data_IF_272685659622
#
_entry.id   IF_272685659622
#
_cell.length_a   1.000
_cell.length_b   1.000
_cell.length_c   1.000
_cell.angle_alpha   90.00
_cell.angle_beta   90.00
_cell.angle_gamma   90.00
#
_symmetry.space_group_name_H-M   'P 1'
#
loop_
_entity.id
_entity.type
_entity.pdbx_description
1 polymer ?
#
# COMPACT_ATOMS: atom_id res chain seq x y z
N UNK A 1 -10.24 -0.41 -14.00
CA UNK A 1 -9.67 0.17 -15.15
C UNK A 1 -8.31 0.70 -14.87
N UNK A 2 -7.70 1.13 -13.77
CA UNK A 2 -6.18 1.39 -13.34
C UNK A 2 -5.67 -0.44 -13.58
N UNK A 3 -6.36 -1.27 -13.32
CA UNK A 3 -5.57 -2.57 -13.24
C UNK A 3 -5.47 -3.12 -14.92
N UNK A 4 -6.46 -2.66 -15.64
CA UNK A 4 -6.31 -3.88 -16.81
C UNK A 4 -5.30 -3.40 -17.99
N UNK A 5 -4.62 -2.59 -17.65
CA UNK A 5 -3.39 -1.92 -18.71
C UNK A 5 -2.12 -2.62 -17.84
N UNK A 6 -2.07 -2.62 -16.63
CA UNK A 6 -0.68 -3.27 -15.44
C UNK A 6 -1.02 -4.81 -15.90
N UNK A 7 -2.44 -5.47 -16.37
CA UNK A 7 -2.29 -6.60 -16.39
C UNK A 7 -1.71 -7.27 -17.55
N UNK A 8 -1.74 -6.58 -18.73
CA UNK A 8 -1.71 -6.54 -19.82
C UNK A 8 -0.04 -6.45 -20.28
N UNK A 9 0.61 -6.20 -19.62
CA UNK A 9 2.23 -5.85 -19.08
C UNK A 9 2.82 -7.31 -18.62
N UNK A 10 1.96 -7.63 -17.53
CA UNK A 10 1.70 -8.82 -16.94
C UNK A 10 1.86 -10.02 -17.63
N UNK A 11 0.94 -10.28 -18.92
CA UNK A 11 0.79 -11.27 -19.31
C UNK A 11 1.55 -11.64 -20.62
N UNK A 12 2.07 -10.47 -20.92
CA UNK A 12 3.63 -10.54 -22.26
C UNK A 12 4.32 -10.72 -22.00
N UNK A 13 4.92 -10.55 -20.94
CA UNK A 13 6.00 -11.06 -19.71
C UNK A 13 5.80 -12.75 -19.30
N UNK A 14 4.67 -12.85 -18.88
CA UNK A 14 4.86 -14.40 -18.28
C UNK A 14 4.51 -15.53 -19.19
N UNK A 15 4.01 -15.49 -20.23
CA UNK A 15 3.71 -16.49 -21.40
C UNK A 15 4.98 -17.05 -21.84
N UNK A 16 5.67 -15.74 -22.47
CA UNK A 16 6.93 -16.23 -22.97
C UNK A 16 7.97 -16.99 -22.41
N UNK A 17 8.02 -16.80 -20.89
CA UNK A 17 8.76 -17.61 -19.88
C UNK A 17 8.23 -18.80 -19.34
N UNK A 18 6.89 -19.29 -19.82
CA UNK A 18 6.98 -20.10 -19.03
C UNK A 18 6.36 -21.79 -19.82
N UNK A 19 6.18 -21.52 -20.90
CA UNK A 19 5.80 -23.32 -21.43
C UNK A 19 6.76 -23.76 -22.59
N UNK A 20 7.85 -23.67 -22.84
CA UNK A 20 8.91 -24.71 -22.79
C UNK A 20 8.32 -25.67 -23.94
N UNK A 21 7.28 -25.28 -25.16
CA UNK A 21 6.35 -26.15 -26.03
C UNK A 21 7.05 -25.81 -27.65
N UNK A 22 7.19 -26.91 -28.30
CA UNK A 22 7.09 -26.20 -30.00
C UNK A 22 5.41 -26.16 -30.07
N UNK A 23 5.49 -24.77 -29.94
CA UNK A 23 3.65 -24.58 -30.99
C UNK A 23 3.60 -23.12 -31.11
N UNK A 24 3.36 -22.77 -32.35
CA UNK A 24 4.05 -21.31 -32.77
C UNK A 24 3.13 -20.07 -32.50
N UNK A 25 3.10 -19.25 -31.69
CA UNK A 25 2.38 -18.18 -31.35
C UNK A 25 3.42 -17.16 -31.23
N UNK A 26 3.35 -16.25 -32.41
CA UNK A 26 3.86 -15.20 -33.30
C UNK A 26 3.53 -13.46 -32.51
N UNK A 27 4.46 -12.80 -32.35
CA UNK A 27 3.93 -11.24 -31.96
C UNK A 27 4.55 -11.20 -33.38
N UNK A 28 4.02 -10.02 -33.78
CA UNK A 28 4.06 -9.31 -35.26
C UNK A 28 3.66 -8.15 -34.68
N UNK A 29 4.97 -7.23 -34.88
CA UNK A 29 5.54 -5.69 -34.87
C UNK A 29 5.59 -5.47 -36.11
N UNK A 30 5.41 -4.60 -36.75
CA UNK A 30 5.27 -3.83 -38.26
C UNK A 30 6.37 -2.89 -37.94
N UNK A 31 7.22 -3.14 -38.74
CA UNK A 31 8.84 -2.26 -38.71
C UNK A 31 9.03 -1.35 -39.08
N UNK A 32 8.51 -0.73 -40.12
CA UNK A 32 8.35 0.17 -41.07
C UNK A 32 8.38 1.33 -40.18
N UNK A 33 8.23 1.56 -38.85
CA UNK A 33 7.91 2.73 -38.17
C UNK A 33 8.34 2.48 -36.53
N UNK A 34 9.98 2.39 -36.74
CA UNK A 34 10.24 2.10 -35.30
C UNK A 34 11.71 3.30 -35.47
N UNK A 35 12.10 4.19 -34.69
CA UNK A 35 13.09 5.13 -35.23
C UNK A 35 13.69 5.03 -33.65
N UNK A 36 15.01 4.73 -33.55
CA UNK A 36 15.78 4.24 -32.33
C UNK A 36 17.01 5.78 -32.39
N UNK A 37 16.54 6.80 -31.55
CA UNK A 37 17.46 7.37 -31.53
C UNK A 37 18.73 6.95 -30.42
N UNK A 38 19.64 6.97 -30.68
CA UNK A 38 21.09 6.44 -29.91
C UNK A 38 21.43 7.24 -28.79
N UNK A 39 21.61 8.21 -29.12
CA UNK A 39 22.04 9.87 -28.73
C UNK A 39 21.12 9.29 -27.44
N UNK A 40 20.07 9.63 -27.25
CA UNK A 40 18.89 10.16 -26.60
C UNK A 40 18.69 8.90 -25.55
N UNK A 41 18.81 7.57 -25.88
CA UNK A 41 18.42 6.06 -25.31
C UNK A 41 17.10 6.03 -26.03
N UNK A 42 16.30 6.61 -26.86
CA UNK A 42 14.79 6.06 -26.82
C UNK A 42 14.81 5.33 -28.22
N UNK A 43 13.69 5.18 -28.01
CA UNK A 43 12.83 4.07 -29.16
C UNK A 43 11.50 4.38 -29.71
N UNK A 44 11.34 4.93 -30.57
CA UNK A 44 9.60 5.80 -30.75
C UNK A 44 8.98 4.95 -31.70
N UNK A 45 8.24 4.47 -31.64
CA UNK A 45 6.67 4.18 -32.56
C UNK A 45 6.19 4.95 -32.97
N UNK A 46 6.67 5.49 -34.56
CA UNK A 46 6.03 6.36 -35.20
C UNK A 46 4.41 6.25 -36.20
N UNK A 47 3.88 4.75 -35.58
CA UNK A 47 2.68 4.75 -36.55
C UNK A 47 2.12 3.30 -35.59
N UNK A 48 1.14 2.91 -35.91
CA UNK A 48 -0.23 2.01 -35.54
C UNK A 48 1.28 0.73 -35.06
N UNK A 49 0.57 0.90 -33.83
CA UNK A 49 1.27 -0.69 -32.59
C UNK A 49 0.00 -1.23 -33.07
N UNK A 50 -0.20 -2.76 -33.26
CA UNK A 50 -1.10 -3.63 -33.11
C UNK A 50 -0.25 -5.03 -32.53
N UNK A 51 -1.24 -5.11 -31.40
CA UNK A 51 -0.50 -6.35 -30.41
C UNK A 51 -1.77 -7.47 -30.74
N UNK A 52 -1.54 -8.54 -31.45
CA UNK A 52 -2.52 -9.41 -31.61
C UNK A 52 -2.50 -10.56 -30.35
N UNK A 53 -3.71 -11.21 -29.49
CA UNK A 53 -3.70 -11.84 -28.81
C UNK A 53 -4.76 -13.08 -29.62
N UNK A 54 -4.81 -13.49 -28.72
CA UNK A 54 -5.98 -15.28 -29.33
C UNK A 54 -6.97 -14.70 -29.72
N UNK A 55 -7.45 -13.83 -28.60
CA UNK A 55 -8.87 -13.59 -28.56
C UNK A 55 -8.82 -11.57 -29.00
N UNK A 56 -8.23 -11.06 -28.61
CA UNK A 56 -8.08 -9.54 -28.40
C UNK A 56 -7.38 -9.05 -29.15
N UNK A 57 -7.14 -7.71 -29.77
CA UNK A 57 -6.09 -6.58 -30.80
C UNK A 57 -6.76 -5.35 -30.15
N UNK A 58 -4.95 -5.40 -29.69
CA UNK A 58 -5.04 -4.00 -28.92
C UNK A 58 -4.12 -3.04 -29.87
N UNK A 59 -4.77 -1.94 -30.66
CA UNK A 59 -4.20 -0.67 -31.20
C UNK A 59 -3.84 0.45 -30.41
N UNK A 60 -2.51 0.76 -30.62
CA UNK A 60 -2.13 2.11 -29.92
C UNK A 60 -0.97 3.11 -31.02
N UNK A 61 -0.54 3.60 -30.70
CA UNK A 61 0.00 5.35 -31.61
C UNK A 61 1.11 5.80 -30.82
N UNK A 62 2.02 6.13 -31.39
CA UNK A 62 3.31 6.59 -30.48
C UNK A 62 3.49 6.26 -29.04
N UNK A 63 3.89 4.92 -29.34
CA UNK A 63 4.88 4.38 -27.95
C UNK A 63 6.29 4.48 -28.02
N UNK A 64 6.96 5.17 -26.58
CA UNK A 64 7.94 5.20 -26.54
C UNK A 64 8.81 4.97 -25.17
N UNK A 65 10.02 4.19 -25.78
CA UNK A 65 10.52 3.66 -24.91
C UNK A 65 11.88 4.34 -24.17
N UNK A 66 11.97 4.46 -23.16
CA UNK A 66 13.51 4.56 -22.48
C UNK A 66 14.02 3.67 -22.24
N UNK A 67 15.98 3.70 -22.18
CA UNK A 67 16.39 2.81 -21.98
C UNK A 67 17.43 3.51 -21.64
N UNK A 68 18.42 2.88 -20.43
CA UNK A 68 19.87 3.23 -20.30
C UNK A 68 20.71 2.17 -20.51
N UNK A 69 21.76 2.80 -20.83
CA UNK A 69 23.16 1.47 -20.96
C UNK A 69 23.56 1.28 -19.72
N UNK A 70 23.74 0.26 -18.92
CA UNK A 70 24.30 -0.15 -17.70
C UNK A 70 25.46 -1.11 -17.98
N UNK A 71 26.63 -1.40 -17.83
CA UNK A 71 27.25 -2.47 -17.65
C UNK A 71 27.45 -2.96 -19.30
N UNK A 72 27.44 -1.95 -20.19
CA UNK A 72 27.30 -2.75 -22.15
C UNK A 72 25.73 -3.18 -22.33
N UNK A 73 25.05 -3.68 -20.99
CA UNK A 73 23.92 -3.99 -21.47
C UNK A 73 22.64 -2.72 -21.57
N UNK A 74 21.78 -2.98 -22.48
CA UNK A 74 20.34 -1.77 -22.30
C UNK A 74 19.05 -1.95 -21.30
N UNK A 75 18.77 -1.41 -20.68
CA UNK A 75 17.81 -1.70 -19.64
C UNK A 75 16.94 -0.64 -19.77
N UNK A 76 15.71 -1.25 -20.09
CA UNK A 76 14.39 -0.43 -19.83
C UNK A 76 14.63 0.30 -19.03
N UNK A 77 14.22 1.94 -18.69
CA UNK A 77 14.68 2.76 -17.32
C UNK A 77 12.43 3.36 -17.48
N UNK A 78 12.17 3.49 -18.53
CA UNK A 78 10.85 3.65 -18.64
C UNK A 78 9.63 3.77 -19.96
N UNK A 79 8.52 3.58 -19.82
CA UNK A 79 7.49 3.26 -21.37
C UNK A 79 7.01 4.78 -21.21
N UNK A 80 6.16 5.56 -22.08
CA UNK A 80 5.83 6.67 -22.72
C UNK A 80 4.65 6.04 -23.35
N UNK A 81 2.96 5.62 -23.02
CA UNK A 81 2.09 5.29 -23.52
C UNK A 81 1.50 6.81 -24.24
N UNK A 82 0.68 6.68 -25.25
CA UNK A 82 -0.39 7.74 -25.85
C UNK A 82 -1.59 7.27 -24.60
N UNK A 83 -2.45 8.65 -25.17
CA UNK A 83 -3.46 8.53 -24.30
C UNK A 83 -4.86 7.86 -25.08
N UNK A 84 -4.72 7.49 -25.85
CA UNK A 84 -6.12 6.69 -26.42
C UNK A 84 -5.37 5.22 -26.94
N UNK A 85 -5.73 3.98 -26.01
CA UNK A 85 -5.18 2.57 -26.63
C UNK A 85 -7.31 2.10 -27.00
N UNK A 86 -7.54 1.00 -28.02
CA UNK A 86 -8.22 0.71 -28.29
C UNK A 86 -7.85 -0.73 -28.70
N UNK A 87 -8.52 -1.71 -27.21
CA UNK A 87 -8.49 -3.12 -27.39
C UNK A 87 -9.91 -3.34 -28.12
N UNK A 88 -9.68 -4.65 -28.86
CA UNK A 88 -10.91 -4.98 -29.55
C UNK A 88 -10.68 -6.71 -29.41
N UNK A 89 -12.19 -7.39 -28.82
CA UNK A 89 -12.03 -8.55 -28.90
C UNK A 89 -12.72 -9.36 -29.87
N UNK A 90 -12.15 -10.67 -30.12
CA UNK A 90 -12.84 -11.10 -30.93
C UNK A 90 -14.25 -11.63 -31.17
N UNK A 91 -14.94 -10.97 -30.48
CA UNK A 91 -16.39 -11.30 -30.61
C UNK A 91 -17.40 -10.15 -29.45
N UNK A 92 -17.12 -9.18 -29.16
CA UNK A 92 -17.48 -8.81 -29.00
C UNK A 92 -17.53 -6.92 -29.30
N UNK A 93 -18.56 -5.76 -29.46
CA UNK A 93 -18.11 -4.34 -30.06
C UNK A 93 -18.36 -3.70 -28.93
N UNK A 94 -16.88 -3.92 -28.15
CA UNK A 94 -16.98 -3.14 -26.99
C UNK A 94 -15.90 -2.36 -27.23
N UNK A 95 -15.23 -1.02 -26.83
CA UNK A 95 -14.83 -0.09 -27.09
C UNK A 95 -13.98 0.73 -26.30
N UNK A 96 -13.34 -0.19 -25.17
CA UNK A 96 -12.72 0.03 -24.44
C UNK A 96 -11.53 1.89 -24.44
N UNK A 97 -12.14 3.28 -23.73
CA UNK A 97 -11.29 4.33 -23.73
C UNK A 97 -10.71 4.45 -22.35
N UNK A 98 -9.14 4.07 -22.06
CA UNK A 98 -8.73 4.90 -21.03
C UNK A 98 -8.01 6.45 -21.05
N UNK A 99 -7.83 7.18 -20.50
CA UNK A 99 -7.26 8.51 -20.22
C UNK A 99 -6.11 8.03 -19.74
N UNK A 100 -5.39 9.10 -19.98
CA UNK A 100 -4.02 9.09 -19.46
C UNK A 100 -2.75 8.92 -18.02
N UNK A 101 -2.04 8.49 -18.05
CA UNK A 101 -1.43 8.29 -16.67
C UNK A 101 0.17 8.06 -17.10
N UNK A 102 1.20 9.10 -16.63
CA UNK A 102 2.29 9.03 -16.26
C UNK A 102 2.79 7.83 -15.42
N UNK A 103 3.10 6.85 -15.68
CA UNK A 103 3.37 5.46 -15.12
C UNK A 103 4.97 5.39 -14.63
N UNK A 104 5.55 5.63 -14.01
CA UNK A 104 6.94 5.25 -13.01
C UNK A 104 7.17 4.45 -13.09
N UNK A 105 7.87 3.59 -13.40
CA UNK A 105 8.68 1.83 -13.20
C UNK A 105 9.73 2.42 -12.33
N UNK A 106 9.98 1.88 -11.03
CA UNK A 106 11.30 2.00 -10.69
C UNK A 106 11.65 0.42 -10.07
N UNK A 107 12.40 0.06 -11.41
CA UNK A 107 13.22 -1.53 -12.09
C UNK A 107 14.51 -1.62 -11.14
N UNK A 108 15.26 -2.10 -10.63
CA UNK A 108 16.78 -2.98 -10.42
C UNK A 108 17.02 -3.84 -11.33
N UNK A 109 17.77 -3.58 -12.31
CA UNK A 109 18.65 -4.73 -12.92
C UNK A 109 17.47 -6.06 -14.06
N UNK A 110 17.86 -5.31 -15.19
CA UNK A 110 17.50 -6.51 -16.39
C UNK A 110 19.14 -6.49 -16.77
N UNK A 111 19.26 -8.37 -16.90
CA UNK A 111 20.64 -8.76 -17.55
C UNK A 111 20.98 -9.15 -18.62
N UNK A 112 20.51 -9.11 -19.49
CA UNK A 112 21.10 -9.90 -20.91
C UNK A 112 22.23 -10.64 -21.13
N UNK A 113 21.94 -11.87 -21.00
CA UNK A 113 22.62 -13.13 -21.81
C UNK A 113 22.27 -14.05 -22.06
N UNK A 114 22.74 -14.80 -22.87
CA UNK A 114 22.18 -16.30 -23.62
C UNK A 114 21.81 -17.25 -22.33
N UNK A 115 20.67 -17.94 -22.88
CA UNK A 115 20.50 -18.55 -21.24
C UNK A 115 19.84 -17.92 -19.85
N UNK A 116 18.53 -17.81 -20.50
CA UNK A 116 17.27 -16.78 -19.55
C UNK A 116 17.22 -17.57 -18.43
N UNK A 117 17.65 -17.69 -16.95
CA UNK A 117 17.01 -18.22 -15.61
C UNK A 117 16.66 -16.80 -15.00
N UNK A 118 15.24 -17.02 -14.82
CA UNK A 118 14.42 -16.10 -14.42
C UNK A 118 14.04 -16.25 -12.89
N UNK A 119 14.91 -15.78 -12.07
CA UNK A 119 14.73 -15.10 -10.20
C UNK A 119 13.77 -13.86 -10.70
N UNK A 120 12.26 -14.32 -10.30
CA UNK A 120 11.41 -13.26 -10.23
C UNK A 120 11.43 -12.71 -8.15
N UNK A 121 11.84 -11.68 -8.29
CA UNK A 121 12.23 -11.49 -6.89
C UNK A 121 11.31 -9.85 -6.86
N UNK A 122 9.77 -10.35 -6.70
CA UNK A 122 8.80 -9.58 -6.13
C UNK A 122 8.33 -7.79 -7.14
N UNK A 123 7.46 -7.95 -7.19
CA UNK A 123 6.69 -6.75 -7.42
C UNK A 123 6.57 -6.07 -6.22
N UNK A 124 7.51 -4.71 -6.28
CA UNK A 124 7.02 -4.01 -5.44
C UNK A 124 6.32 -3.79 -4.34
N UNK A 125 6.08 -4.42 -3.23
CA UNK A 125 5.42 -4.11 -2.40
C UNK A 125 5.42 -2.75 -1.57
N UNK A 126 4.66 -1.97 -1.23
CA UNK A 126 4.83 -0.31 -0.87
C UNK A 126 5.19 -0.71 0.34
N UNK A 127 7.02 -0.30 1.12
CA UNK A 127 7.49 -0.29 2.04
C UNK A 127 7.46 0.87 2.98
N UNK A 128 7.55 0.61 4.43
CA UNK A 128 7.80 1.81 5.40
C UNK A 128 8.94 1.24 5.60
N UNK A 129 10.35 2.40 5.64
CA UNK A 129 11.41 2.27 6.48
C UNK A 129 11.33 3.02 7.85
N UNK A 130 12.14 2.90 8.54
CA UNK A 130 12.09 3.91 9.84
C UNK A 130 13.36 2.82 10.15
N UNK A 131 14.59 4.18 9.95
CA UNK A 131 15.70 4.00 9.94
C UNK A 131 16.75 4.81 11.15
N UNK A 132 17.27 4.30 12.23
CA UNK A 132 17.95 4.51 13.09
C UNK A 132 17.25 5.47 13.84
N UNK A 133 15.95 5.72 14.17
CA UNK A 133 15.24 6.95 14.66
C UNK A 133 15.66 7.14 16.22
N UNK A 134 16.08 7.91 16.75
CA UNK A 134 16.18 8.88 18.02
C UNK A 134 15.91 9.81 18.32
N UNK A 135 14.74 9.51 19.91
CA UNK A 135 14.40 10.76 20.44
C UNK A 135 14.55 11.03 21.76
N UNK A 136 14.46 12.34 22.14
CA UNK A 136 14.65 12.72 23.11
C UNK A 136 13.62 13.91 23.62
N UNK A 137 13.12 13.83 25.51
CA UNK A 137 12.43 14.48 25.43
C UNK A 137 12.80 15.34 27.18
N UNK A 138 12.48 16.23 27.06
CA UNK A 138 13.05 17.01 28.37
C UNK A 138 14.63 16.28 29.28
N UNK A 139 15.29 16.07 28.47
CA UNK A 139 17.02 15.45 28.35
C UNK A 139 16.47 14.11 28.82
N UNK A 140 15.66 13.04 28.99
CA UNK A 140 15.70 12.22 28.80
C UNK A 140 15.03 11.43 27.47
N UNK A 141 16.07 10.18 26.91
CA UNK A 141 16.16 9.37 25.71
C UNK A 141 14.88 8.49 25.91
N UNK A 142 14.24 8.51 25.27
CA UNK A 142 12.75 7.76 25.02
C UNK A 142 12.73 6.57 23.60
N UNK A 143 13.79 7.40 22.21
CA UNK A 143 13.73 5.86 21.67
C UNK A 143 15.82 6.56 21.30
N UNK A 144 16.21 5.10 20.92
CA UNK A 144 17.55 5.38 20.91
C UNK A 144 17.97 4.20 20.01
N UNK A 145 17.76 5.01 18.86
CA UNK A 145 18.76 3.89 17.37
C UNK A 145 17.35 3.21 16.72
N UNK A 146 16.14 3.38 16.89
CA UNK A 146 14.94 2.26 16.25
C UNK A 146 14.80 1.86 15.02
N UNK A 147 15.45 1.24 14.68
CA UNK A 147 15.01 0.65 13.00
C UNK A 147 13.82 -0.36 13.14
N UNK A 148 12.41 -0.19 12.24
CA UNK A 148 11.56 -1.35 11.64
C UNK A 148 11.77 -0.80 10.25
N UNK A 149 10.81 -1.61 10.02
CA UNK A 149 10.23 -1.62 8.25
C UNK A 149 8.95 -2.77 8.28
N UNK A 150 8.22 -1.70 7.71
CA UNK A 150 5.98 -2.32 7.60
C UNK A 150 6.10 -2.82 6.03
N UNK A 151 5.56 -3.70 5.25
CA UNK A 151 5.32 -3.89 4.21
C UNK A 151 3.72 -3.53 3.84
N UNK A 152 3.38 -3.39 2.80
CA UNK A 152 1.74 -3.14 2.78
C UNK A 152 1.48 -4.71 2.74
N UNK A 153 -0.05 -5.39 2.87
CA UNK A 153 -0.31 -6.76 2.80
C UNK A 153 0.28 -7.42 4.36
N UNK A 154 1.17 -6.44 5.28
CA UNK A 154 2.07 -7.37 6.62
C UNK A 154 0.89 -6.86 7.48
N UNK A 155 1.07 -7.44 8.84
CA UNK A 155 0.58 -6.90 10.14
C UNK A 155 1.67 -7.03 11.18
N UNK A 156 2.39 -5.70 11.71
CA UNK A 156 3.37 -6.19 12.22
C UNK A 156 3.21 -5.44 14.03
N UNK A 157 3.13 -5.97 15.17
CA UNK A 157 3.39 -6.04 16.46
C UNK A 157 4.86 -5.09 16.73
N UNK A 158 4.32 -4.24 17.40
CA UNK A 158 5.47 -3.52 17.93
C UNK A 158 4.84 -3.30 19.60
N UNK A 159 5.62 -3.96 20.52
CA UNK A 159 4.99 -4.61 21.46
C UNK A 159 6.47 -4.44 22.84
N UNK A 160 5.88 -4.09 23.75
CA UNK A 160 6.47 -3.68 24.64
C UNK A 160 5.84 -2.79 26.10
N UNK A 161 6.91 -3.08 27.15
CA UNK A 161 6.16 -2.10 28.55
C UNK A 161 5.65 -0.63 28.31
N UNK A 162 5.05 -0.44 29.06
CA UNK A 162 4.52 1.36 28.96
C UNK A 162 5.69 2.01 29.50
N UNK A 163 5.60 3.17 28.67
CA UNK A 163 7.14 4.08 28.79
C UNK A 163 8.37 3.33 27.65
N UNK A 164 8.28 2.56 27.24
CA UNK A 164 9.06 1.81 26.41
C UNK A 164 9.56 2.42 24.89
N UNK A 165 8.49 3.72 24.78
CA UNK A 165 8.45 4.05 23.46
C UNK A 165 7.90 4.07 22.33
N UNK A 166 6.97 2.73 22.29
CA UNK A 166 5.54 2.55 21.19
C UNK A 166 5.18 3.84 20.76
N UNK A 167 4.08 4.49 21.11
CA UNK A 167 3.51 5.39 21.42
C UNK A 167 4.53 6.44 20.59
N UNK A 168 5.72 7.27 21.23
CA UNK A 168 6.70 8.05 19.94
C UNK A 168 7.48 7.63 19.38
N UNK A 169 7.17 6.45 18.66
CA UNK A 169 7.46 5.69 17.34
C UNK A 169 6.67 6.10 16.65
N UNK A 170 5.41 5.55 17.04
CA UNK A 170 4.04 6.40 16.38
C UNK A 170 3.90 7.33 15.75
N UNK A 171 4.04 8.29 16.90
CA UNK A 171 3.65 9.72 16.59
C UNK A 171 5.14 10.69 15.43
N UNK A 172 6.15 9.57 15.49
CA UNK A 172 7.03 10.03 13.97
C UNK A 172 6.97 9.58 13.05
N UNK A 173 6.35 8.20 13.12
CA UNK A 173 5.90 7.61 11.54
C UNK A 173 4.52 8.60 10.92
N UNK A 174 3.67 9.02 11.69
CA UNK A 174 2.53 9.25 11.33
C UNK A 174 3.11 10.75 11.48
N UNK A 175 4.05 11.41 11.80
CA UNK A 175 4.51 13.01 11.25
C UNK A 175 4.03 13.97 12.97
N UNK A 176 3.21 13.69 13.67
CA UNK A 176 2.77 13.97 14.89
C UNK A 176 4.42 14.80 15.45
N UNK A 177 5.63 14.35 15.39
CA UNK A 177 6.89 14.61 16.31
C UNK A 177 7.90 14.46 15.18
N UNK A 178 8.69 14.81 15.39
CA UNK A 178 10.13 15.07 14.21
C UNK A 178 11.23 14.14 15.60
N UNK A 179 12.03 12.84 14.57
CA UNK A 179 13.14 12.66 15.28
C UNK A 179 13.94 13.65 15.45
N UNK A 180 15.06 13.19 16.18
CA UNK A 180 16.17 13.91 16.62
C UNK A 180 17.59 13.66 15.82
N UNK A 181 17.41 12.24 15.56
CA UNK A 181 18.29 11.39 14.35
C UNK A 181 17.67 10.17 13.57
N UNK A 182 18.07 10.08 12.81
CA UNK A 182 17.76 8.70 11.74
C UNK A 182 16.60 9.69 10.54
N UNK A 183 15.92 8.28 9.67
CA UNK A 183 15.44 8.93 8.78
C UNK A 183 14.00 8.15 8.49
N UNK A 184 12.90 8.04 7.64
CA UNK A 184 12.17 7.75 7.34
C UNK A 184 11.16 7.76 5.88
N UNK A 185 11.17 6.59 5.26
CA UNK A 185 11.35 6.16 3.94
C UNK A 185 9.89 5.50 3.51
N UNK A 186 9.02 6.25 2.45
CA UNK A 186 8.38 5.40 1.80
C UNK A 186 9.00 5.30 0.39
N UNK A 187 8.56 3.50 0.42
CA UNK A 187 9.59 2.81 -0.77
C UNK A 187 11.40 3.86 -0.48
N UNK A 188 11.21 4.62 -1.71
CA UNK A 188 12.76 5.48 -2.02
C UNK A 188 12.19 6.97 -1.46
N UNK A 189 11.57 7.14 -1.09
CA UNK A 189 10.79 8.77 -0.80
C UNK A 189 10.91 8.88 0.76
N UNK A 190 12.23 10.13 0.70
CA UNK A 190 12.52 10.33 2.64
C UNK A 190 11.20 11.21 3.05
N UNK A 191 10.59 10.77 3.79
CA UNK A 191 9.41 11.45 4.78
C UNK A 191 9.42 11.94 5.79
N UNK A 192 10.76 12.32 6.45
CA UNK A 192 11.13 12.65 7.62
C UNK A 192 10.66 13.91 8.38
N UNK A 193 10.64 14.91 7.36
CA UNK A 193 10.18 16.07 7.56
C UNK A 193 9.26 16.02 7.40
N UNK A 194 8.07 15.62 6.78
CA UNK A 194 7.27 16.02 6.15
C UNK A 194 5.60 15.79 6.96
N UNK A 195 4.70 17.18 7.66
CA UNK A 195 3.92 16.82 8.18
C UNK A 195 2.93 16.46 8.01
N UNK A 196 2.00 15.67 9.13
CA UNK A 196 1.28 15.01 8.78
C UNK A 196 0.06 14.46 7.77
N UNK A 197 -0.33 15.29 7.02
CA UNK A 197 -1.03 16.13 6.37
C UNK A 197 -0.64 15.53 4.66
N UNK A 198 0.46 15.63 4.20
CA UNK A 198 1.12 15.09 3.65
C UNK A 198 1.78 13.36 3.63
N UNK A 199 1.90 12.97 4.66
CA UNK A 199 1.96 11.56 4.97
C UNK A 199 0.96 11.27 4.80
N UNK A 200 -0.34 11.57 5.09
CA UNK A 200 -1.80 11.07 4.87
C UNK A 200 -2.30 10.94 3.21
N UNK A 201 -1.31 11.77 1.85
CA UNK A 201 -1.54 11.56 0.86
C UNK A 201 -0.58 10.58 -0.08
N UNK A 202 0.24 10.18 1.33
CA UNK A 202 1.08 9.11 1.02
C UNK A 202 0.53 7.89 1.36
N UNK A 203 -0.68 7.66 2.08
CA UNK A 203 -1.26 6.66 2.51
C UNK A 203 -0.88 6.28 3.69
N UNK A 204 -0.64 7.11 4.62
CA UNK A 204 -0.91 7.01 6.48
C UNK A 204 -1.86 7.31 6.83
N UNK A 205 -2.12 6.41 7.62
CA UNK A 205 -3.34 6.89 8.81
C UNK A 205 -2.84 6.29 10.22
N UNK A 206 -3.74 6.90 11.03
CA UNK A 206 -3.33 6.59 12.25
C UNK A 206 -4.85 6.60 13.14
N UNK A 207 -4.78 5.50 14.27
CA UNK A 207 -6.05 5.50 14.57
C UNK A 207 -5.62 5.44 16.08
N UNK A 208 -5.68 6.21 17.06
CA UNK A 208 -5.63 6.53 18.16
C UNK A 208 -5.97 5.38 19.36
N UNK A 209 -5.23 5.48 20.42
CA UNK A 209 -6.05 4.23 21.59
C UNK A 209 -7.30 5.15 22.38
N UNK A 210 -7.08 6.49 22.21
CA UNK A 210 -8.31 7.17 23.05
C UNK A 210 -9.35 7.12 21.88
N UNK A 211 -10.58 7.19 22.12
CA UNK A 211 -11.90 7.61 20.79
C UNK A 211 -11.69 9.07 20.06
N UNK A 212 -11.21 8.84 19.06
CA UNK A 212 -11.39 9.58 18.12
C UNK A 212 -12.39 10.28 16.91
N UNK A 213 -13.78 9.81 17.78
CA UNK A 213 -15.14 9.63 16.84
C UNK A 213 -15.35 11.35 17.25
N UNK A 214 -16.26 11.83 15.79
CA UNK A 214 -17.01 12.81 15.76
C UNK A 214 -18.32 12.89 16.75
N UNK A 215 -17.88 13.52 18.20
CA UNK A 215 -19.06 13.28 18.80
C UNK A 215 -20.24 13.76 18.76
N UNK A 216 -20.26 14.96 18.15
CA UNK A 216 -21.45 15.84 17.41
C UNK A 216 -22.01 15.72 16.49
N UNK A 217 -21.42 14.34 15.73
CA UNK A 217 -22.12 13.61 14.63
C UNK A 217 -22.85 12.45 14.15
N UNK A 218 -23.46 12.36 13.39
CA UNK A 218 -23.96 10.85 13.12
C UNK A 218 -22.68 9.67 12.68
N UNK A 219 -22.85 8.44 13.21
CA UNK A 219 -22.60 7.58 12.28
C UNK A 219 -22.15 7.38 10.98
N UNK A 220 -23.33 7.82 9.84
CA UNK A 220 -22.78 8.65 8.39
C UNK A 220 -21.54 9.59 8.44
N UNK A 221 -22.71 10.39 9.07
CA UNK A 221 -21.82 11.78 9.13
C UNK A 221 -20.43 11.89 9.66
N UNK A 222 -19.85 11.21 10.38
CA UNK A 222 -18.51 10.80 10.60
C UNK A 222 -17.45 9.99 9.68
N UNK A 223 -18.29 9.25 8.84
CA UNK A 223 -17.31 8.47 7.46
C UNK A 223 -17.63 9.65 6.31
N UNK A 224 -19.04 10.30 6.01
CA UNK A 224 -19.20 11.33 5.25
C UNK A 224 -18.52 12.21 5.37
N UNK A 225 -17.85 13.23 6.27
CA UNK A 225 -17.10 14.29 6.79
C UNK A 225 -15.08 14.03 6.00
N UNK A 226 -14.91 12.85 6.58
CA UNK A 226 -13.29 12.42 5.66
C UNK A 226 -13.61 12.15 4.28
N UNK A 227 -14.54 11.98 3.52
CA UNK A 227 -14.75 11.29 2.12
C UNK A 227 -14.73 12.68 1.65
N UNK A 228 -15.35 13.69 2.09
CA UNK A 228 -15.08 14.90 1.42
C UNK A 228 -13.76 15.62 1.46
N UNK A 229 -12.97 15.36 2.21
CA UNK A 229 -11.73 15.85 1.92
C UNK A 229 -10.88 14.99 0.71
N UNK A 230 -11.22 13.88 0.26
CA UNK A 230 -10.62 13.01 -0.28
C UNK A 230 -11.23 12.63 -1.87
N UNK A 231 -12.90 13.21 -1.86
CA UNK A 231 -13.20 13.42 -3.32
C UNK A 231 -14.08 14.25 -3.28
N UNK A 232 -14.44 14.52 -4.54
CA UNK A 232 -15.26 16.16 -4.81
C UNK A 232 -16.66 15.55 -5.92
N UNK A 233 -16.81 14.67 -6.07
CA UNK A 233 -18.32 13.85 -6.33
C UNK A 233 -19.64 13.63 -5.60
N UNK A 234 -20.35 14.32 -5.43
CA UNK A 234 -21.15 14.26 -4.44
C UNK A 234 -22.04 12.86 -3.95
N UNK A 235 -22.40 12.31 -5.33
CA UNK A 235 -22.83 11.02 -5.34
C UNK A 235 -22.25 9.94 -5.50
N UNK A 236 -20.82 9.89 -5.45
CA UNK A 236 -19.48 9.04 -5.06
C UNK A 236 -19.19 9.29 -3.48
N UNK A 237 -19.65 10.07 -3.19
CA UNK A 237 -19.22 10.34 -1.49
C UNK A 237 -20.53 9.60 -1.03
N UNK A 238 -22.18 9.71 -1.19
CA UNK A 238 -22.65 9.14 -0.65
C UNK A 238 -23.05 7.76 -0.97
N UNK A 239 -22.42 7.05 -1.97
CA UNK A 239 -22.33 5.57 -2.34
C UNK A 239 -21.24 4.99 -1.47
N UNK A 240 -20.15 5.65 -1.47
CA UNK A 240 -18.94 4.99 -0.97
C UNK A 240 -19.27 5.57 0.78
N UNK A 241 -20.30 6.08 1.40
CA UNK A 241 -20.13 5.86 2.63
C UNK A 241 -21.69 5.22 3.09
N UNK A 242 -22.56 4.81 1.68
CA UNK A 242 -23.33 3.85 2.03
C UNK A 242 -22.60 2.64 2.05
N UNK A 243 -21.79 2.20 1.32
CA UNK A 243 -20.49 1.13 1.05
C UNK A 243 -19.69 1.36 2.36
N UNK A 244 -19.21 1.44 2.92
CA UNK A 244 -18.24 1.70 4.44
C UNK A 244 -19.27 1.15 5.17
N UNK A 245 -20.57 2.25 5.50
CA UNK A 245 -21.53 1.65 6.58
C UNK A 245 -21.92 0.25 6.75
N UNK A 246 -22.06 -0.68 5.38
CA UNK A 246 -22.74 -1.92 5.36
C UNK A 246 -21.49 -2.94 5.28
N UNK A 247 -20.01 -2.41 4.64
CA UNK A 247 -19.24 -2.96 5.03
C UNK A 247 -18.68 -3.54 6.75
N UNK A 248 -18.75 -2.29 7.26
CA UNK A 248 -18.76 -2.69 8.89
C UNK A 248 -20.03 -2.58 9.59
N UNK A 249 -21.14 -2.95 9.04
CA UNK A 249 -22.37 -3.68 9.85
C UNK A 249 -22.85 -2.36 10.57
N UNK A 250 -23.02 -1.39 10.15
CA UNK A 250 -22.62 0.00 10.92
C UNK A 250 -24.42 0.57 10.42
N UNK A 251 -24.36 0.22 9.23
CA UNK A 251 -25.25 0.69 7.88
C UNK A 251 -26.84 0.96 9.07
N UNK A 252 -27.28 0.58 9.79
CA UNK A 252 -28.41 -0.07 10.54
C UNK A 252 -28.68 1.26 11.57
N UNK A 253 -27.31 1.79 11.80
CA UNK A 253 -26.72 2.87 13.04
C UNK A 253 -26.24 4.08 12.45
N UNK A 254 -26.52 4.36 11.22
CA UNK A 254 -26.20 5.34 9.84
C UNK A 254 -26.80 6.80 10.73
N UNK A 255 -27.91 7.06 11.10
CA UNK A 255 -28.50 8.23 11.39
C UNK A 255 -28.82 8.46 13.25
N UNK A 256 -28.20 7.21 13.55
CA UNK A 256 -27.85 7.45 15.40
C UNK A 256 -26.40 8.27 15.55
N UNK A 257 -26.75 8.83 16.70
CA UNK A 257 -25.29 9.74 16.84
C UNK A 257 -24.45 8.63 17.92
N UNK A 258 -23.11 8.97 17.04
CA UNK A 258 -21.66 8.31 17.34
C UNK A 258 -21.75 8.18 18.98
N UNK A 259 -21.92 9.09 19.89
CA UNK A 259 -21.88 9.26 21.25
C UNK A 259 -22.73 7.76 21.92
N UNK A 260 -23.90 7.26 21.09
CA UNK A 260 -24.71 6.23 21.16
C UNK A 260 -23.93 4.98 20.75
N UNK A 261 -23.10 5.30 20.59
CA UNK A 261 -22.56 3.79 20.17
C UNK A 261 -21.75 2.81 21.45
N UNK A 262 -21.79 1.43 21.41
CA UNK A 262 -21.03 0.47 22.46
C UNK A 262 -19.40 0.89 21.86
N UNK A 263 -18.72 0.23 22.93
CA UNK A 263 -16.83 0.39 22.35
C UNK A 263 -16.77 -0.21 21.28
N UNK A 264 -17.33 -1.70 20.45
CA UNK A 264 -17.19 -2.49 19.19
C UNK A 264 -17.74 -1.58 18.31
N UNK A 265 -19.03 -1.25 18.28
CA UNK A 265 -19.40 -0.19 17.13
C UNK A 265 -18.40 1.22 16.92
N UNK A 266 -18.33 1.40 18.14
CA UNK A 266 -17.21 2.61 18.19
C UNK A 266 -16.07 2.33 17.23
N UNK A 267 -15.31 1.40 17.65
CA UNK A 267 -14.17 1.41 16.93
C UNK A 267 -14.16 0.96 15.29
N UNK A 268 -15.52 0.01 15.60
CA UNK A 268 -15.76 -0.44 13.90
C UNK A 268 -16.19 1.16 13.06
N UNK A 269 -16.30 1.83 13.74
CA UNK A 269 -16.91 3.26 12.95
C UNK A 269 -15.32 4.16 12.88
N UNK A 270 -14.48 3.75 13.64
CA UNK A 270 -13.36 4.63 13.70
C UNK A 270 -12.52 4.11 12.76
N UNK A 271 -12.33 2.85 12.44
CA UNK A 271 -12.13 1.95 11.61
C UNK A 271 -12.82 1.99 9.92
N UNK A 272 -13.56 2.24 10.15
CA UNK A 272 -14.61 2.32 8.79
C UNK A 272 -13.60 3.72 8.24
N UNK A 273 -13.87 4.59 9.10
CA UNK A 273 -13.78 5.75 8.75
C UNK A 273 -11.92 6.50 8.47
N UNK A 274 -11.35 5.77 8.84
CA UNK A 274 -10.25 5.71 9.00
C UNK A 274 -9.97 4.88 7.10
N UNK A 275 -10.33 3.80 6.84
CA UNK A 275 -10.52 3.56 5.84
C UNK A 275 -11.10 4.28 4.07
N UNK A 276 -11.64 5.24 4.69
CA UNK A 276 -12.51 6.57 4.10
C UNK A 276 -11.21 7.03 2.69
N UNK A 277 -10.17 7.28 3.50
CA UNK A 277 -8.74 7.95 2.79
C UNK A 277 -7.88 6.79 2.04
N UNK A 278 -8.86 5.66 1.87
CA UNK A 278 -7.97 4.75 1.00
C UNK A 278 -6.15 4.59 1.93
N UNK A 279 -5.86 4.81 2.86
CA UNK A 279 -4.46 4.06 3.38
C UNK A 279 -3.88 3.47 2.25
N UNK A 280 -2.98 3.54 2.73
CA UNK A 280 -1.43 1.98 2.34
C UNK A 280 -1.07 1.92 3.73
N UNK A 281 -0.77 2.45 4.63
CA UNK A 281 -0.59 1.84 6.13
C UNK A 281 -0.98 2.67 7.06
N UNK A 282 -1.96 1.76 8.20
CA UNK A 282 -2.54 2.19 9.02
C UNK A 282 -1.87 1.91 10.47
N UNK A 283 -1.58 3.27 11.44
CA UNK A 283 -0.98 2.44 12.80
C UNK A 283 -2.32 2.50 13.78
N UNK A 284 -2.27 1.57 14.34
CA UNK A 284 -3.31 1.04 15.31
C UNK A 284 -2.30 1.08 16.53
N UNK A 285 -2.65 2.24 17.68
CA UNK A 285 -2.53 2.24 19.27
C UNK A 285 -3.51 1.40 20.11
N UNK A 286 -2.86 0.59 20.30
CA UNK A 286 -4.07 -0.62 21.39
C UNK A 286 -5.57 -0.40 20.95
N UNK A 287 -5.99 -1.12 19.77
CA UNK A 287 -6.77 -1.59 19.42
C UNK A 287 -8.18 -2.13 19.89
N UNK A 288 -7.23 -3.03 20.97
CA UNK A 288 -8.34 -3.67 21.84
C UNK A 288 -8.43 -3.58 23.32
N UNK A 289 -8.02 -2.45 23.80
CA UNK A 289 -8.40 -1.86 24.61
C UNK A 289 -9.62 -0.97 25.04
N UNK A 290 -10.25 -1.82 26.09
CA UNK A 290 -11.34 -1.41 26.29
C UNK A 290 -12.80 -1.83 25.50
N UNK A 291 -12.24 -3.21 24.49
CA UNK A 291 -13.49 -3.88 24.08
C UNK A 291 -14.02 -4.74 25.12
N UNK A 292 -14.95 -4.94 24.72
CA UNK A 292 -15.59 -6.00 25.40
C UNK A 292 -15.19 -7.37 24.60
N UNK A 293 -14.79 -8.61 25.93
CA UNK A 293 -14.30 -9.86 25.41
C UNK A 293 -14.55 -10.24 24.36
N UNK A 294 -15.86 -10.26 24.36
CA UNK A 294 -17.20 -10.74 23.34
C UNK A 294 -16.85 -10.32 21.59
N UNK A 295 -16.31 -8.74 21.46
CA UNK A 295 -16.22 -8.13 20.72
C UNK A 295 -14.60 -8.06 19.99
N UNK A 296 -13.60 -8.61 21.04
CA UNK A 296 -12.27 -9.02 20.22
C UNK A 296 -12.26 -9.61 19.34
N UNK A 297 -12.28 -10.73 18.77
CA UNK A 297 -12.22 -11.49 17.72
C UNK A 297 -12.94 -11.00 16.27
N UNK A 298 -14.50 -10.17 16.27
CA UNK A 298 -15.01 -9.17 15.40
C UNK A 298 -13.86 -8.33 14.98
N UNK A 299 -12.97 -7.63 16.07
CA UNK A 299 -11.68 -6.57 15.80
C UNK A 299 -10.58 -7.37 14.70
N UNK A 300 -10.01 -8.32 15.75
CA UNK A 300 -9.19 -9.23 14.79
C UNK A 300 -9.06 -9.74 13.16
N UNK A 301 -10.65 -9.97 13.31
CA UNK A 301 -11.32 -10.01 11.88
C UNK A 301 -11.33 -9.05 11.33
N UNK A 302 -11.67 -7.89 11.63
CA UNK A 302 -11.47 -7.06 10.88
C UNK A 302 -10.35 -5.99 10.15
N UNK A 303 -8.93 -6.32 11.49
CA UNK A 303 -7.54 -6.50 11.25
C UNK A 303 -7.27 -6.99 9.71
N UNK A 304 -7.44 -8.37 10.13
CA UNK A 304 -7.09 -9.45 9.34
C UNK A 304 -7.76 -9.11 7.88
N UNK A 305 -8.97 -8.53 7.54
CA UNK A 305 -9.50 -8.38 6.36
C UNK A 305 -8.92 -6.29 5.90
N UNK A 306 -8.26 -5.26 6.89
CA UNK A 306 -7.79 -4.32 6.16
C UNK A 306 -6.03 -5.07 5.81
N UNK A 307 -5.48 -6.27 6.01
CA UNK A 307 -4.16 -6.51 5.59
C UNK A 307 -4.50 -7.50 4.64
N UNK A 308 -5.91 -8.37 4.17
CA UNK A 308 -6.16 -8.73 2.70
C UNK A 308 -6.19 -7.80 1.78
N UNK A 309 -6.61 -6.50 2.22
CA UNK A 309 -6.92 -5.50 0.95
C UNK A 309 -5.84 -4.85 0.51
N UNK A 310 -4.13 -5.41 1.30
CA UNK A 310 -3.18 -5.01 0.61
C UNK A 310 -2.68 -3.90 1.59
N UNK A 311 -3.49 -3.30 2.83
CA UNK A 311 -2.74 -2.67 3.66
C UNK A 311 -1.47 -2.93 4.87
N UNK A 312 -0.56 -2.21 4.77
CA UNK A 312 0.52 -2.75 5.97
C UNK A 312 -0.38 -1.58 7.11
N UNK A 313 -0.50 -2.74 8.51
CA UNK A 313 -0.63 -2.37 9.94
C UNK A 313 0.46 -2.62 10.90
N UNK A 314 0.84 -1.40 11.55
CA UNK A 314 1.75 -1.17 12.81
C UNK A 314 1.12 -1.38 13.98
N UNK A 315 0.63 -2.30 14.80
CA UNK A 315 -0.26 -2.55 15.99
C UNK A 315 0.54 -2.64 17.54
N UNK A 316 0.02 -1.78 17.96
CA UNK A 316 0.54 -1.91 19.45
C UNK A 316 -0.48 -2.37 20.53
N UNK A 317 0.19 -3.30 21.57
CA UNK A 317 -1.24 -3.64 22.12
C UNK A 317 -0.15 -3.94 23.76
N UNK A 318 -0.99 -3.89 24.78
CA UNK A 318 -0.43 -4.29 26.16
C UNK A 318 -0.95 -5.67 26.07
N UNK A 319 -1.96 -6.37 25.55
CA UNK A 319 -2.33 -7.49 25.77
C UNK A 319 -1.35 -8.29 24.65
N UNK A 320 0.31 -8.64 24.54
CA UNK A 320 0.79 -9.43 23.54
C UNK A 320 0.11 -10.84 23.08
N UNK A 321 -0.09 -11.45 24.01
CA UNK A 321 -0.94 -13.15 23.63
C UNK A 321 -2.42 -12.89 22.64
N UNK A 322 -3.10 -11.87 22.79
CA UNK A 322 -4.29 -11.42 21.78
C UNK A 322 -3.76 -11.40 20.78
N UNK A 323 -2.85 -10.32 20.27
CA UNK A 323 -2.46 -9.56 18.96
C UNK A 323 -1.09 -10.46 18.74
N UNK A 324 -0.94 -11.50 19.31
CA UNK A 324 0.28 -12.57 18.54
C UNK A 324 -0.37 -13.31 17.67
N UNK A 325 -1.60 -13.79 17.60
CA UNK A 325 -2.23 -14.18 16.72
C UNK A 325 -2.63 -13.96 15.50
N UNK A 326 -2.72 -12.20 15.32
CA UNK A 326 -3.15 -12.24 14.25
C UNK A 326 -1.70 -11.15 13.50
N UNK A 327 -1.05 -11.38 13.96
CA UNK A 327 -0.10 -10.59 13.44
C UNK A 327 1.15 -11.36 12.77
N UNK A 328 2.18 -10.94 11.85
CA UNK A 328 2.54 -11.78 10.65
C UNK A 328 4.42 -11.84 11.47
N UNK A 329 4.40 -10.27 12.14
CA UNK A 329 5.76 -10.60 12.84
C UNK A 329 6.09 -9.44 13.98
N UNK A 330 6.79 -9.39 14.68
CA UNK A 330 6.74 -8.48 15.74
C UNK A 330 7.88 -7.55 16.31
N UNK A 331 7.92 -6.56 16.54
CA UNK A 331 9.45 -6.09 17.16
C UNK A 331 9.09 -5.95 18.90
N UNK A 332 9.76 -6.42 19.64
CA UNK A 332 9.81 -5.70 21.43
C UNK A 332 11.02 -4.74 21.39
N UNK A 333 10.20 -3.67 21.81
CA UNK A 333 10.98 -2.69 22.56
C UNK A 333 10.91 -2.74 23.80
N UNK A 334 12.26 -2.42 24.34
CA UNK A 334 12.51 -1.80 25.48
C UNK A 334 13.76 -0.61 26.05
N UNK A 335 13.14 -0.09 26.64
CA UNK A 335 14.01 1.39 26.94
C UNK A 335 14.27 2.08 25.97
N UNK A 336 13.37 2.04 24.40
CA UNK A 336 13.78 2.66 23.42
C UNK A 336 14.31 2.10 22.41
N UNK A 337 14.85 1.04 22.70
CA UNK A 337 15.75 0.23 21.50
C UNK A 337 14.71 -1.13 21.46
N UNK A 338 15.18 -1.97 20.22
CA UNK A 338 14.55 -2.79 19.62
C UNK A 338 15.10 -3.87 20.12
N UNK A 339 14.85 -4.96 21.01
CA UNK A 339 15.69 -6.03 21.33
C UNK A 339 15.68 -7.32 20.79
N UNK A 340 14.23 -7.10 20.19
CA UNK A 340 13.87 -8.54 18.96
C UNK A 340 13.22 -8.13 18.21
N UNK A 341 12.92 -8.87 17.36
CA UNK A 341 12.68 -8.86 15.95
C UNK A 341 12.17 -10.35 15.48
N UNK A 342 11.13 -10.56 15.32
CA UNK A 342 10.66 -12.14 15.11
C UNK A 342 9.06 -12.40 14.25
N UNK A 343 8.86 -13.94 14.17
CA UNK A 343 7.52 -14.53 14.07
C UNK A 343 7.13 -14.75 15.18
N UNK A 344 5.84 -14.52 15.61
CA UNK A 344 5.08 -15.26 16.94
C UNK A 344 5.39 -16.00 17.32
N UNK A 345 5.75 -17.00 16.88
CA UNK A 345 6.38 -18.47 17.47
C UNK A 345 7.81 -18.05 18.20
N UNK A 346 8.43 -16.94 17.26
CA UNK A 346 9.80 -16.78 17.91
C UNK A 346 9.46 -15.88 19.18
N UNK A 347 8.69 -15.23 19.36
CA UNK A 347 8.74 -14.07 20.00
C UNK A 347 7.84 -15.32 21.33
N UNK A 348 7.30 -15.99 21.65
CA UNK A 348 6.95 -16.44 22.64
C UNK A 348 7.70 -18.10 23.17
N UNK A 349 8.71 -18.20 21.92
CA UNK A 349 9.79 -19.28 22.29
C UNK A 349 11.35 -18.43 23.54
N UNK A 350 11.04 -17.14 22.72
CA UNK A 350 12.48 -16.28 23.60
C UNK A 350 11.72 -15.68 24.74
N UNK A 351 11.29 -16.38 25.59
CA UNK A 351 10.30 -15.50 26.90
C UNK A 351 11.91 -15.99 27.83
N UNK A 352 12.76 -15.29 27.95
CA UNK A 352 13.63 -15.20 29.00
C UNK A 352 14.30 -13.63 29.22
#
# INVERSE_FOLDING_TARGET
MKGILCILYLLATMQAIADNKKDSRRLYINSDHLVINQEKQQAHFSGQVILWFEDMVVKTTNLEIFYKKVNNKQVIDYIIMPSKLTARRNNMHELLMANSAEYFMNSKELILSGDIVIQTNDLMTDILHVNNISKTYNNRLILNNVSIHLQAGEIVGLFGPNGAGKTTCFSIIIGLSRPDRGELFHNNYNITHLPIYLRAKFGFSYLPQESSIFQGLSVRDNIRIVLEIVESNKEVIEQKTCDLLKEFSLYHLRDVSALALSGGERRRLEIARTLATKPKFIMLDEPLAGIDPLMIEDIKNLIAYLRNRNIGILITDHNVRDTLNIVDRAYVIYNGKVLFEGTPQEITSNSK
#
